data_IF_090187132101
#
_entry.id   IF_090187132101
#
_cell.length_a   1.000
_cell.length_b   1.000
_cell.length_c   1.000
_cell.angle_alpha   90.00
_cell.angle_beta   90.00
_cell.angle_gamma   90.00
#
_symmetry.space_group_name_H-M   'P 1'
#
loop_
_entity.id
_entity.type
_entity.pdbx_description
1 polymer ?
#
# COMPACT_ATOMS: atom_id res chain seq x y z
N UNK A 1 3.09 -4.27 -2.90
CA UNK A 1 1.94 -4.21 -3.06
C UNK A 1 1.32 -5.99 -3.06
N UNK A 2 0.82 -6.22 -2.12
CA UNK A 2 -0.21 -7.34 -3.23
C UNK A 2 -1.61 -7.22 -3.11
N UNK A 3 -2.56 -7.88 -3.93
CA UNK A 3 -3.75 -7.96 -4.16
C UNK A 3 -4.52 -7.34 -2.79
N UNK A 4 -3.94 -8.42 -2.16
CA UNK A 4 -4.58 -8.30 -0.92
C UNK A 4 -4.95 -6.94 -0.14
N UNK A 5 -3.88 -5.91 -0.45
CA UNK A 5 -4.21 -4.35 0.23
C UNK A 5 -4.57 -3.46 -0.80
N UNK A 6 -4.23 -3.67 -2.10
CA UNK A 6 -5.31 -3.05 -3.20
C UNK A 6 -7.07 -3.03 -2.64
N UNK A 7 -7.63 -4.69 -2.65
CA UNK A 7 -8.62 -5.27 -2.62
C UNK A 7 -9.26 -4.98 -0.90
N UNK A 8 -7.98 -5.08 0.09
CA UNK A 8 -8.65 -4.54 1.34
C UNK A 8 -8.85 -2.89 1.40
N UNK A 9 -7.88 -2.27 0.62
CA UNK A 9 -8.20 -0.81 0.40
C UNK A 9 -9.65 -0.65 0.51
N UNK A 10 -10.08 -1.12 -0.89
CA UNK A 10 -11.46 -1.35 -1.39
C UNK A 10 -12.08 -2.07 -0.77
N UNK A 11 -12.17 -2.80 0.69
CA UNK A 11 -12.78 -3.72 0.91
C UNK A 11 -13.36 -4.47 0.42
N UNK A 12 -12.57 -5.31 -0.70
CA UNK A 12 -13.12 -6.48 -1.29
C UNK A 12 -12.78 -7.89 -0.71
N UNK A 13 -12.03 -7.56 0.30
CA UNK A 13 -11.03 -8.93 0.93
C UNK A 13 -10.93 -9.14 2.26
N UNK A 14 -10.77 -10.05 3.39
CA UNK A 14 -10.36 -9.94 4.58
C UNK A 14 -9.60 -11.21 4.99
N UNK A 15 -8.52 -11.30 5.44
CA UNK A 15 -7.87 -12.68 6.20
C UNK A 15 -8.62 -12.98 7.47
N UNK A 16 -8.76 -14.20 7.70
CA UNK A 16 -9.53 -15.00 8.64
C UNK A 16 -8.27 -15.86 9.48
N UNK A 17 -8.15 -15.56 10.92
CA UNK A 17 -6.79 -16.24 11.78
C UNK A 17 -6.45 -17.48 11.41
N UNK A 18 -6.87 -17.96 10.72
CA UNK A 18 -6.33 -19.41 10.02
C UNK A 18 -6.36 -19.57 8.66
N UNK A 19 -6.01 -18.39 7.80
CA UNK A 19 -5.93 -18.77 6.60
C UNK A 19 -4.83 -17.96 6.25
N UNK A 20 -3.71 -18.72 5.42
CA UNK A 20 -2.63 -17.67 5.08
C UNK A 20 -2.85 -17.20 3.75
N UNK A 21 -4.21 -17.08 3.06
CA UNK A 21 -4.73 -16.43 1.81
C UNK A 21 -5.90 -15.71 2.07
N UNK A 22 -6.44 -14.66 1.86
CA UNK A 22 -7.23 -13.44 1.87
C UNK A 22 -8.92 -14.39 1.71
N UNK A 23 -9.74 -14.43 2.19
CA UNK A 23 -11.33 -14.54 1.46
C UNK A 23 -11.79 -13.50 1.14
N UNK A 24 -12.37 -13.07 0.09
CA UNK A 24 -13.44 -11.74 -0.73
C UNK A 24 -14.37 -11.75 0.89
N UNK A 25 -14.37 -9.91 1.05
CA UNK A 25 -15.86 -9.79 1.96
C UNK A 25 -16.70 -9.83 0.66
N UNK A 26 -18.25 -10.27 1.15
CA UNK A 26 -19.21 -9.83 0.15
C UNK A 26 -19.00 -7.78 0.34
N UNK A 27 -19.23 -7.63 -1.09
CA UNK A 27 -18.92 -6.19 -1.37
C UNK A 27 -19.54 -5.30 0.14
N UNK A 28 -18.27 -4.04 0.39
CA UNK A 28 -18.67 -3.42 1.38
C UNK A 28 -20.09 -2.85 1.35
N UNK A 29 -20.65 -2.58 1.77
CA UNK A 29 -22.48 -1.46 1.18
C UNK A 29 -21.97 -0.37 2.25
N UNK A 30 -21.45 0.74 1.87
CA UNK A 30 -21.54 2.23 2.11
C UNK A 30 -21.23 2.98 0.95
N UNK A 31 -23.17 3.72 0.77
CA UNK A 31 -23.60 4.38 0.11
C UNK A 31 -22.76 6.43 0.24
N UNK A 32 -21.95 6.84 -0.49
CA UNK A 32 -22.40 7.97 -0.04
C UNK A 32 -23.86 9.19 0.20
N UNK A 33 -24.09 9.32 1.29
CA UNK A 33 -25.22 9.77 1.57
C UNK A 33 -25.65 11.22 0.67
N UNK A 34 -24.74 11.74 0.05
CA UNK A 34 -25.22 13.11 -0.70
C UNK A 34 -25.61 11.79 -2.54
N UNK A 35 -25.12 11.26 -2.37
CA UNK A 35 -24.76 10.85 -4.01
C UNK A 35 -25.60 9.21 -4.06
N UNK A 36 -25.55 8.22 -3.36
CA UNK A 36 -25.96 6.86 -3.32
C UNK A 36 -25.19 6.30 -4.03
N UNK A 37 -23.93 6.35 -4.35
CA UNK A 37 -22.82 5.82 -5.17
C UNK A 37 -21.68 4.92 -4.16
N UNK A 38 -21.38 3.73 -3.99
CA UNK A 38 -20.77 3.07 -3.06
C UNK A 38 -19.16 4.12 -3.19
N UNK A 39 -18.59 4.24 -2.04
CA UNK A 39 -16.78 5.34 -2.44
C UNK A 39 -15.99 4.21 -3.06
N UNK A 40 -16.03 3.24 -3.02
CA UNK A 40 -14.95 2.22 -3.52
C UNK A 40 -15.32 2.33 -5.67
N UNK A 41 -16.30 2.72 -5.76
CA UNK A 41 -16.96 3.11 -7.31
C UNK A 41 -16.34 4.37 -7.68
N UNK A 42 -16.22 4.73 -7.17
CA UNK A 42 -15.71 6.66 -7.19
C UNK A 42 -14.68 7.11 -8.29
N UNK A 43 -14.74 7.03 -9.30
CA UNK A 43 -13.58 7.92 -10.54
C UNK A 43 -13.36 9.29 -10.38
N UNK A 44 -12.24 10.24 -10.46
CA UNK A 44 -12.63 11.34 -9.88
C UNK A 44 -12.99 11.71 -11.24
N UNK A 45 -13.24 11.46 -12.54
CA UNK A 45 -13.90 11.74 -13.87
C UNK A 45 -15.19 11.51 -13.94
N UNK A 46 -15.71 10.79 -13.24
CA UNK A 46 -17.13 10.32 -12.97
C UNK A 46 -17.77 10.74 -12.14
N UNK A 47 -17.06 11.61 -11.09
CA UNK A 47 -17.13 12.31 -9.93
C UNK A 47 -18.64 13.57 -9.98
N UNK A 48 -18.52 14.35 -11.72
CA UNK A 48 -20.02 15.43 -11.68
C UNK A 48 -21.27 14.36 -12.00
N UNK A 49 -20.75 13.73 -13.01
CA UNK A 49 -21.74 13.18 -13.94
C UNK A 49 -22.34 11.58 -13.15
N UNK A 50 -21.43 10.96 -12.44
CA UNK A 50 -21.66 9.74 -11.35
C UNK A 50 -21.76 8.62 -12.66
N UNK A 51 -21.05 8.62 -13.50
CA UNK A 51 -21.03 7.96 -14.81
C UNK A 51 -20.22 6.74 -15.26
N UNK A 52 -18.52 7.27 -14.49
CA UNK A 52 -17.66 6.84 -14.65
C UNK A 52 -17.08 5.79 -13.45
N UNK A 53 -16.94 5.09 -12.82
CA UNK A 53 -16.71 3.83 -11.91
C UNK A 53 -14.85 3.37 -12.23
N UNK A 54 -13.82 3.20 -11.36
CA UNK A 54 -12.77 2.41 -11.52
C UNK A 54 -12.98 1.18 -12.41
N UNK A 55 -13.98 0.40 -11.92
CA UNK A 55 -14.26 -1.05 -12.91
C UNK A 55 -14.55 -0.45 -14.18
N UNK A 56 -14.74 0.61 -14.51
CA UNK A 56 -15.15 1.14 -16.08
C UNK A 56 -13.78 1.29 -16.68
N UNK A 57 -12.90 2.41 -15.99
CA UNK A 57 -11.61 3.17 -16.08
C UNK A 57 -10.81 1.91 -16.73
N UNK A 58 -10.39 1.04 -15.43
CA UNK A 58 -9.98 -0.49 -15.38
C UNK A 58 -9.89 -0.79 -16.65
N UNK A 59 -11.39 -1.36 -17.24
CA UNK A 59 -11.82 -1.95 -18.25
C UNK A 59 -11.31 -1.43 -19.91
N UNK A 60 -11.28 -0.10 -19.89
CA UNK A 60 -11.58 0.70 -21.01
C UNK A 60 -9.30 0.76 -20.77
N UNK A 61 -8.48 0.71 -19.66
CA UNK A 61 -7.68 0.68 -19.95
C UNK A 61 -6.46 -0.63 -20.31
N UNK A 62 -7.26 -1.77 -19.81
CA UNK A 62 -7.13 -2.91 -20.22
C UNK A 62 -7.54 -3.14 -21.65
N UNK A 63 -8.22 -2.77 -21.85
CA UNK A 63 -8.94 -2.84 -23.91
C UNK A 63 -7.99 -2.36 -24.98
N UNK A 64 -7.32 -0.97 -23.85
CA UNK A 64 -6.09 -0.36 -24.73
C UNK A 64 -4.85 -1.15 -24.65
N UNK A 65 -4.80 -1.81 -23.48
CA UNK A 65 -3.55 -2.71 -23.12
C UNK A 65 -2.02 -1.56 -22.80
N UNK A 66 -3.02 -0.49 -21.44
CA UNK A 66 -1.85 0.29 -21.08
C UNK A 66 -2.56 0.47 -19.74
N UNK A 67 -3.43 -0.32 -19.43
CA UNK A 67 -3.25 -0.60 -17.96
C UNK A 67 -1.85 -0.95 -17.20
N UNK A 68 -1.72 0.12 -16.04
CA UNK A 68 -0.05 -0.07 -15.19
C UNK A 68 -0.21 -1.45 -14.14
N UNK A 69 -1.05 -2.33 -14.04
CA UNK A 69 -1.18 -3.66 -13.99
C UNK A 69 -2.19 -3.94 -13.87
N UNK A 70 -2.39 -5.20 -15.15
CA UNK A 70 -3.57 -5.97 -15.46
C UNK A 70 -3.53 -7.15 -14.34
N UNK A 71 -2.69 -7.32 -13.94
CA UNK A 71 -3.22 -8.53 -12.68
C UNK A 71 -4.22 -7.95 -12.06
N UNK A 72 -3.82 -6.90 -11.00
CA UNK A 72 -4.90 -7.12 -10.26
C UNK A 72 -5.80 -5.70 -10.40
N UNK A 73 -6.20 -4.61 -11.64
CA UNK A 73 -6.84 -3.92 -12.06
C UNK A 73 -7.66 -4.52 -12.82
N UNK A 74 -8.25 -5.68 -12.63
CA UNK A 74 -8.96 -6.16 -13.32
C UNK A 74 -10.38 -7.28 -12.69
N UNK A 75 -11.28 -6.98 -13.56
CA UNK A 75 -12.59 -7.97 -13.37
C UNK A 75 -12.06 -9.19 -12.68
N UNK A 76 -11.51 -9.89 -13.33
CA UNK A 76 -11.43 -11.63 -13.44
C UNK A 76 -10.50 -11.71 -11.61
N UNK A 77 -11.57 -12.29 -11.16
CA UNK A 77 -11.08 -12.93 -10.36
C UNK A 77 -9.61 -13.71 -9.93
N UNK A 78 -9.79 -14.47 -10.78
CA UNK A 78 -8.67 -16.09 -11.07
C UNK A 78 -7.70 -14.72 -11.55
N UNK A 79 -7.43 -14.08 -12.24
CA UNK A 79 -6.35 -13.37 -12.21
C UNK A 79 -6.02 -12.44 -11.44
N UNK A 80 -6.35 -11.92 -10.70
CA UNK A 80 -5.87 -11.10 -9.17
C UNK A 80 -5.42 -11.88 -8.04
N UNK A 81 -6.00 -13.51 -7.84
CA UNK A 81 -5.49 -14.24 -7.44
C UNK A 81 -3.63 -14.84 -7.80
N UNK A 82 -4.12 -15.12 -8.96
CA UNK A 82 -2.59 -15.69 -9.37
C UNK A 82 -1.42 -14.64 -9.38
N UNK A 83 -2.21 -13.26 -9.44
CA UNK A 83 -0.78 -12.26 -9.49
C UNK A 83 -0.90 -12.07 -7.92
N UNK A 84 -1.42 -12.09 -6.98
CA UNK A 84 -0.79 -12.25 -5.49
C UNK A 84 -0.40 -13.35 -5.11
N UNK A 85 -0.48 -14.45 -5.81
CA UNK A 85 0.55 -16.05 -5.42
C UNK A 85 1.30 -15.46 -6.22
N UNK A 86 2.06 -14.88 -7.21
CA UNK A 86 3.11 -15.04 -7.70
C UNK A 86 3.68 -13.82 -7.05
N UNK A 87 3.43 -12.62 -6.21
CA UNK A 87 4.16 -11.70 -5.78
C UNK A 87 4.63 -12.17 -3.96
N UNK A 88 4.10 -13.12 -3.73
CA UNK A 88 4.09 -13.90 -2.13
C UNK A 88 4.96 -14.37 -2.55
N UNK A 89 5.28 -15.53 -3.84
CA UNK A 89 6.07 -16.09 -4.17
C UNK A 89 7.47 -15.55 -4.33
N UNK A 90 7.39 -14.19 -5.17
CA UNK A 90 8.91 -13.10 -5.13
C UNK A 90 9.19 -12.86 -3.97
N UNK A 91 8.20 -12.41 -2.92
CA UNK A 91 8.57 -12.00 -1.51
C UNK A 91 9.13 -13.10 -0.84
N UNK A 92 8.55 -14.53 -0.59
CA UNK A 92 9.51 -15.54 -0.04
C UNK A 92 10.99 -15.89 -0.56
N UNK A 93 10.94 -15.16 -2.31
CA UNK A 93 12.34 -15.00 -2.38
C UNK A 93 13.34 -14.53 -2.49
N UNK A 94 12.82 -13.25 -1.50
CA UNK A 94 13.56 -11.80 -1.36
C UNK A 94 13.94 -12.52 0.06
N UNK A 95 12.89 -12.88 0.46
CA UNK A 95 12.92 -13.09 1.79
C UNK A 95 14.05 -14.54 1.94
N UNK A 96 14.48 -15.10 1.35
CA UNK A 96 15.11 -16.58 1.54
C UNK A 96 16.52 -16.18 1.20
N UNK A 97 16.56 -14.88 0.01
CA UNK A 97 18.20 -14.77 -0.79
C UNK A 97 18.39 -13.70 1.09
N UNK A 98 18.13 -12.70 1.49
CA UNK A 98 18.47 -12.39 2.73
C UNK A 98 18.48 -12.84 3.76
N UNK A 99 17.84 -14.38 3.86
CA UNK A 99 17.83 -15.01 5.33
C UNK A 99 19.21 -16.61 4.91
N UNK A 100 19.70 -16.42 3.77
CA UNK A 100 20.93 -17.29 2.62
C UNK A 100 22.33 -16.81 2.50
N UNK A 101 21.65 -15.78 2.17
CA UNK A 101 22.96 -15.44 1.25
C UNK A 101 23.70 -14.08 2.13
N UNK A 102 25.08 -14.14 1.97
CA UNK A 102 26.20 -13.19 3.10
C UNK A 102 26.78 -12.46 1.99
N UNK A 103 27.41 -10.91 2.23
CA UNK A 103 28.15 -10.04 1.30
C UNK A 103 28.92 -9.50 2.49
N UNK A 104 30.49 -9.79 1.74
CA UNK A 104 31.52 -9.13 2.34
C UNK A 104 31.56 -7.39 2.80
N UNK A 105 30.92 -6.79 2.45
CA UNK A 105 30.56 -5.15 2.63
C UNK A 105 29.04 -5.03 3.05
N UNK A 106 28.29 -5.01 3.16
CA UNK A 106 27.07 -4.80 3.57
C UNK A 106 26.02 -6.01 4.09
N UNK A 107 25.12 -5.66 5.60
CA UNK A 107 24.29 -6.66 5.84
C UNK A 107 22.96 -6.35 5.42
N UNK A 108 22.33 -7.68 5.12
CA UNK A 108 21.37 -8.04 4.04
C UNK A 108 20.10 -8.51 4.93
N UNK A 109 18.66 -7.53 4.68
CA UNK A 109 17.66 -7.34 5.57
C UNK A 109 16.35 -7.81 4.18
N UNK A 110 15.31 -8.69 4.92
CA UNK A 110 14.48 -8.61 4.45
C UNK A 110 12.90 -7.66 5.52
N UNK A 111 12.17 -6.98 4.73
CA UNK A 111 11.09 -6.63 5.48
C UNK A 111 10.27 -7.20 4.81
N UNK A 112 8.45 -7.39 4.79
CA UNK A 112 7.48 -7.83 4.53
C UNK A 112 6.93 -6.14 3.94
N UNK A 113 5.76 -6.66 3.06
CA UNK A 113 5.32 -5.37 2.26
C UNK A 113 4.23 -4.88 3.66
N UNK A 114 4.39 -3.69 4.35
CA UNK A 114 3.15 -3.43 5.71
C UNK A 114 2.11 -2.92 5.59
N UNK A 115 1.22 -2.79 4.15
CA UNK A 115 0.67 -2.25 4.00
C UNK A 115 -0.42 -2.43 4.28
N UNK A 116 -0.98 -3.70 5.02
CA UNK A 116 -2.16 -4.36 5.66
C UNK A 116 -2.48 -3.12 7.67
N UNK A 117 -0.82 -3.45 7.57
CA UNK A 117 -0.57 -2.45 8.86
C UNK A 117 -0.50 -0.92 9.12
N UNK A 118 -0.70 -0.49 7.33
CA UNK A 118 -1.15 1.03 7.16
C UNK A 118 -2.30 1.21 7.10
N UNK A 119 -3.17 0.22 6.49
CA UNK A 119 -4.74 0.62 6.64
C UNK A 119 -5.33 0.25 7.95
N UNK A 120 -4.81 -0.50 8.65
CA UNK A 120 -5.21 -1.06 10.17
C UNK A 120 -5.39 1.06 10.93
N UNK A 121 -3.87 1.35 10.48
CA UNK A 121 -3.21 2.77 11.30
C UNK A 121 -4.10 4.10 10.78
N UNK A 122 -4.85 4.03 9.68
CA UNK A 122 -5.84 4.71 8.79
C UNK A 122 -7.11 4.79 9.20
N UNK A 123 -7.23 3.33 9.50
CA UNK A 123 -8.63 2.71 9.97
C UNK A 123 -8.93 3.44 11.57
N UNK A 124 -7.63 3.05 12.69
CA UNK A 124 -7.76 3.80 13.83
C UNK A 124 -7.93 5.31 14.03
N UNK A 125 -7.13 5.74 12.78
CA UNK A 125 -7.61 7.35 12.95
C UNK A 125 -9.00 7.59 12.35
N UNK A 126 -9.74 7.01 12.17
CA UNK A 126 -10.96 7.40 11.49
C UNK A 126 -10.82 7.55 10.11
N UNK A 127 -10.33 7.23 9.30
CA UNK A 127 -9.88 6.89 7.62
C UNK A 127 -10.64 5.79 7.54
N UNK A 128 -10.88 5.94 5.81
CA UNK A 128 -11.19 4.57 5.36
C UNK A 128 -10.24 3.98 3.77
N UNK A 129 -10.29 3.12 3.59
CA UNK A 129 -8.95 2.17 3.61
C UNK A 129 -8.70 3.05 1.51
N UNK A 130 -9.79 2.94 1.00
CA UNK A 130 -9.68 3.47 -0.44
C UNK A 130 -8.94 5.15 -0.11
N UNK A 131 -9.00 6.04 0.86
CA UNK A 131 -8.58 7.29 0.60
C UNK A 131 -6.82 7.61 0.78
N UNK A 132 -6.45 5.84 0.76
CA UNK A 132 -4.62 5.32 0.55
C UNK A 132 -4.24 5.55 -0.81
N UNK A 133 -5.25 5.62 -1.79
CA UNK A 133 -5.12 5.55 -3.18
C UNK A 133 -5.48 6.69 -3.75
N UNK A 134 -3.99 6.83 -4.98
CA UNK A 134 -4.22 8.02 -5.66
C UNK A 134 -5.58 7.76 -6.70
N UNK A 135 -5.68 8.91 -6.60
CA UNK A 135 -7.40 8.94 -7.31
C UNK A 135 -7.87 9.06 -8.55
N UNK A 136 -6.32 9.53 -9.32
CA UNK A 136 -6.83 9.48 -10.65
C UNK A 136 -6.04 8.31 -11.61
N UNK A 137 -5.49 7.35 -10.85
CA UNK A 137 -4.72 6.02 -11.35
C UNK A 137 -5.39 4.94 -10.81
N UNK A 138 -5.99 4.95 -9.24
CA UNK A 138 -6.74 3.88 -8.37
C UNK A 138 -5.69 2.71 -8.53
N UNK A 139 -4.47 2.79 -8.17
CA UNK A 139 -3.39 2.00 -8.27
C UNK A 139 -2.26 2.46 -7.19
N UNK A 140 -1.85 3.57 -7.22
CA UNK A 140 -0.55 4.14 -6.34
C UNK A 140 -0.96 4.43 -5.07
N UNK A 141 -0.10 3.91 -3.95
CA UNK A 141 -0.88 4.67 -2.90
C UNK A 141 -0.09 6.36 -2.83
N UNK A 142 -1.42 6.97 -2.26
CA UNK A 142 -1.08 8.06 -2.17
C UNK A 142 -0.08 8.77 -1.53
N UNK A 143 0.09 10.21 -1.14
CA UNK A 143 1.32 10.68 -0.13
C UNK A 143 0.93 10.43 1.37
N UNK A 144 -0.47 10.25 1.79
CA UNK A 144 -0.89 9.87 2.85
C UNK A 144 -0.32 8.31 3.84
N UNK A 145 -0.37 7.32 2.40
CA UNK A 145 -0.31 5.67 2.36
C UNK A 145 1.64 6.16 2.57
N UNK A 146 2.05 6.56 1.71
CA UNK A 146 3.57 6.76 1.20
C UNK A 146 4.36 7.20 2.92
N UNK A 147 3.60 7.83 3.58
CA UNK A 147 4.08 8.66 4.97
C UNK A 147 3.99 7.81 6.41
N UNK A 148 2.53 6.88 6.05
CA UNK A 148 2.31 5.91 6.31
C UNK A 148 3.27 4.25 6.49
N UNK A 149 3.91 4.51 5.45
CA UNK A 149 4.42 3.29 4.90
C UNK A 149 5.88 3.65 5.54
N UNK A 150 6.56 4.93 5.37
CA UNK A 150 7.46 5.41 6.29
C UNK A 150 7.91 5.20 7.53
N UNK A 151 6.66 5.73 8.21
CA UNK A 151 6.75 5.65 9.52
C UNK A 151 6.84 4.04 10.11
N UNK A 152 6.30 3.00 9.48
CA UNK A 152 6.19 1.83 9.92
C UNK A 152 7.70 1.14 10.01
N UNK A 153 7.66 1.34 8.43
CA UNK A 153 9.15 1.25 8.04
C UNK A 153 10.89 1.47 8.98
N UNK A 154 10.05 3.17 9.36
CA UNK A 154 10.87 3.99 10.74
C UNK A 154 10.86 2.64 11.93
N UNK A 155 10.10 2.60 12.10
CA UNK A 155 9.58 1.66 14.16
C UNK A 155 9.81 0.26 13.31
N UNK A 156 9.74 -0.34 12.34
CA UNK A 156 10.47 -2.17 12.27
C UNK A 156 11.75 -2.23 12.18
N UNK A 157 12.67 -0.94 11.67
CA UNK A 157 13.94 -1.20 11.60
C UNK A 157 14.62 -0.14 12.89
N UNK A 158 14.15 0.61 13.97
CA UNK A 158 14.21 1.27 14.52
C UNK A 158 14.39 -0.18 15.91
N UNK A 159 12.93 -0.92 15.37
CA UNK A 159 13.06 -2.02 16.69
C UNK A 159 14.02 -3.43 16.16
N UNK A 160 14.15 -3.86 15.52
CA UNK A 160 14.74 -4.97 14.85
C UNK A 160 16.62 -4.65 14.06
N UNK A 161 16.47 -3.75 13.60
CA UNK A 161 17.93 -3.37 13.16
C UNK A 161 18.47 -1.86 13.44
N UNK A 162 18.09 -1.61 14.73
CA UNK A 162 18.60 -0.17 15.13
C UNK A 162 20.05 0.24 14.65
N UNK A 163 20.70 -0.76 14.62
CA UNK A 163 22.12 -0.39 13.62
C UNK A 163 22.22 0.34 12.64
N UNK A 164 20.87 -0.01 11.75
CA UNK A 164 21.14 0.58 9.91
C UNK A 164 20.66 1.97 10.31
N UNK A 165 19.91 2.49 11.46
CA UNK A 165 19.61 4.21 11.71
C UNK A 165 20.60 4.74 12.41
N UNK A 166 21.69 4.17 12.40
CA UNK A 166 22.75 4.88 13.50
C UNK A 166 22.59 5.45 15.11
N UNK A 167 23.46 6.14 15.85
CA UNK A 167 22.73 6.58 16.86
C UNK A 167 22.69 7.74 16.55
N UNK A 168 21.53 8.60 17.34
CA UNK A 168 21.02 9.99 17.46
C UNK A 168 22.52 10.39 17.74
N UNK A 169 22.75 11.80 17.37
CA UNK A 169 23.70 12.82 16.80
C UNK A 169 23.97 13.85 18.34
N UNK A 170 24.66 13.57 19.66
CA UNK A 170 24.57 14.63 20.91
C UNK A 170 24.43 16.05 20.11
N UNK A 171 25.25 15.98 19.35
CA UNK A 171 25.38 17.92 18.72
C UNK A 171 24.60 18.25 17.94
N UNK A 172 23.23 17.59 17.75
CA UNK A 172 22.16 18.40 17.13
C UNK A 172 21.74 19.68 17.41
N UNK A 173 21.36 19.88 18.31
CA UNK A 173 20.97 21.16 19.06
C UNK A 173 22.61 22.25 18.84
N UNK A 174 23.20 21.88 19.00
CA UNK A 174 24.53 22.71 18.75
C UNK A 174 24.80 23.34 16.90
N UNK A 175 24.42 22.07 16.61
CA UNK A 175 24.28 22.36 14.74
C UNK A 175 22.92 23.16 14.28
N UNK A 176 21.87 22.97 15.16
CA UNK A 176 20.95 24.32 15.10
C UNK A 176 21.32 25.24 15.69
N UNK A 177 21.59 25.50 16.76
CA UNK A 177 22.21 26.81 17.11
C UNK A 177 23.03 27.29 16.61
N UNK A 178 23.93 27.12 15.54
CA UNK A 178 25.23 27.79 14.79
C UNK A 178 24.46 28.23 13.64
N UNK A 179 24.34 26.53 12.77
CA UNK A 179 23.75 26.64 11.32
C UNK A 179 22.64 26.84 10.89
N UNK A 180 21.43 26.84 11.97
CA UNK A 180 20.14 27.21 11.79
C UNK A 180 19.04 26.02 11.07
N UNK A 181 18.80 26.42 9.60
CA UNK A 181 18.25 25.25 8.53
C UNK A 181 19.09 24.94 7.96
N UNK A 182 20.16 24.84 8.38
CA UNK A 182 21.55 24.41 7.61
C UNK A 182 21.55 24.74 5.75
N UNK A 183 20.98 25.85 5.52
CA UNK A 183 20.78 26.00 4.36
C UNK A 183 19.32 25.87 3.56
N UNK A 184 18.67 24.77 3.93
CA UNK A 184 17.14 24.50 3.43
C UNK A 184 17.23 23.57 2.63
N UNK A 185 15.76 23.45 1.82
CA UNK A 185 15.24 22.43 0.76
C UNK A 185 13.59 23.08 0.88
#
# INVERSE_FOLDING_TARGET
>A
MNADVVCHALEFCKQDAVQSQCHLYPLPQGIDPNDGIPYEKKFCEGQLNKDVTYAHFFSFLSCLQVSPCNGWMSSNKTLRTLTSQRAEQLSNTLKKIATTETFTNFNLFYMDFVFHEIIEEWQKRGGQPWQLIEPVDGFHPNEVASLLLADRVWKKIQSQWPQILGKENPFNSQIEEVFGDQGGH
#
